data_IF_585808130427
#
_entry.id   IF_585808130427
#
_cell.length_a   1.000
_cell.length_b   1.000
_cell.length_c   1.000
_cell.angle_alpha   90.00
_cell.angle_beta   90.00
_cell.angle_gamma   90.00
#
_symmetry.space_group_name_H-M   'P 1'
#
loop_
_entity.id
_entity.type
_entity.pdbx_description
1 polymer ?
#
# COMPACT_ATOMS: atom_id res chain seq x y z
N UNK A 1 -9.53 0.98 -10.10
CA UNK A 1 -7.89 1.10 -10.16
C UNK A 1 -7.02 0.22 -9.43
N UNK A 2 -5.61 0.35 -10.24
CA UNK A 2 -5.03 -1.16 -9.85
C UNK A 2 -3.76 -0.46 -8.53
N UNK A 3 -3.72 -1.38 -7.78
CA UNK A 3 -2.93 -1.04 -6.55
C UNK A 3 -1.15 0.15 -7.15
N UNK A 4 -0.59 -0.95 -7.83
CA UNK A 4 0.54 -0.73 -8.67
C UNK A 4 0.21 0.73 -9.38
N UNK A 5 -0.83 1.13 -10.02
CA UNK A 5 -0.81 2.44 -10.29
C UNK A 5 -0.87 3.68 -9.03
N UNK A 6 -1.52 3.48 -8.00
CA UNK A 6 -1.40 4.21 -7.27
C UNK A 6 -0.03 4.41 -6.45
N UNK A 7 1.18 3.31 -6.38
CA UNK A 7 2.03 3.25 -5.91
C UNK A 7 3.57 3.74 -7.24
N UNK A 8 2.82 3.96 -8.46
CA UNK A 8 3.77 4.37 -9.31
C UNK A 8 3.96 6.04 -9.54
N UNK A 9 2.68 6.74 -8.38
CA UNK A 9 2.66 8.48 -8.72
C UNK A 9 3.20 8.55 -7.42
N UNK A 10 3.46 10.13 -7.34
CA UNK A 10 3.95 10.40 -6.33
C UNK A 10 4.40 10.62 -5.32
N UNK A 11 4.99 10.44 -4.06
CA UNK A 11 4.90 9.63 -2.86
C UNK A 11 4.59 11.21 -1.52
N UNK A 12 3.11 11.01 -2.10
CA UNK A 12 2.78 12.74 -1.31
C UNK A 12 1.96 12.14 0.20
N UNK A 13 1.65 12.77 1.29
CA UNK A 13 0.66 12.17 1.98
C UNK A 13 -1.11 11.65 1.24
N UNK A 14 -0.88 12.66 1.00
CA UNK A 14 -2.54 12.91 -0.33
C UNK A 14 -2.61 11.13 -0.99
N UNK A 15 -1.42 11.03 -1.63
CA UNK A 15 -1.50 9.67 -1.86
C UNK A 15 -1.33 8.60 -1.15
N UNK A 16 -0.46 8.67 -0.46
CA UNK A 16 -0.14 7.84 0.75
C UNK A 16 -1.50 7.56 1.38
N UNK A 17 -2.63 8.42 1.78
CA UNK A 17 -3.61 8.16 2.20
C UNK A 17 -5.09 7.56 1.51
N UNK A 18 -5.12 7.69 0.00
CA UNK A 18 -5.18 7.22 -0.99
C UNK A 18 -5.44 5.89 -0.88
N UNK A 19 -4.05 5.15 -0.82
CA UNK A 19 -3.71 3.70 -1.04
C UNK A 19 -3.89 3.42 0.92
N UNK A 20 -3.91 3.90 1.93
CA UNK A 20 -4.51 3.23 3.49
C UNK A 20 -6.54 3.31 3.09
N UNK A 21 -6.52 4.16 2.54
CA UNK A 21 -8.32 4.10 2.21
C UNK A 21 -8.89 3.31 0.85
N UNK A 22 -7.93 3.02 0.00
CA UNK A 22 -7.97 1.55 -0.85
C UNK A 22 -7.81 0.59 0.12
N UNK A 23 -7.22 0.23 0.88
CA UNK A 23 -6.82 -1.60 1.49
C UNK A 23 -7.98 -0.78 2.90
N UNK A 24 -9.00 -1.43 2.41
CA UNK A 24 -10.21 -1.55 3.21
C UNK A 24 -10.46 -2.62 3.34
N UNK A 25 -10.26 -3.92 3.14
CA UNK A 25 -10.61 -5.08 3.67
C UNK A 25 -8.91 -6.01 3.72
N UNK A 26 -9.07 -7.06 4.21
CA UNK A 26 -8.01 -8.09 4.10
C UNK A 26 -7.17 -8.67 2.49
N UNK A 27 -8.29 -9.00 1.52
CA UNK A 27 -7.98 -9.05 0.06
C UNK A 27 -6.99 -8.40 0.19
N UNK A 28 -7.78 -6.65 -0.04
CA UNK A 28 -6.47 -5.82 -0.32
C UNK A 28 -5.35 -5.07 0.38
N UNK A 29 -5.48 -5.66 1.67
CA UNK A 29 -4.03 -5.92 2.62
C UNK A 29 -3.12 -7.16 1.73
N UNK A 30 -3.83 -7.86 1.67
CA UNK A 30 -3.02 -9.30 1.18
C UNK A 30 -2.30 -8.96 -0.41
N UNK A 31 -3.02 -8.12 -0.99
CA UNK A 31 -2.37 -7.32 -2.18
C UNK A 31 -1.65 -6.30 -2.20
N UNK A 32 -1.75 -5.47 -0.69
CA UNK A 32 -0.34 -4.65 -0.80
C UNK A 32 0.63 -5.37 -0.34
N UNK A 33 0.47 -6.65 0.45
CA UNK A 33 1.91 -7.40 1.26
C UNK A 33 2.45 -8.25 0.04
N UNK A 34 1.54 -8.62 -1.05
CA UNK A 34 2.23 -9.37 -2.06
C UNK A 34 3.13 -8.51 -2.85
N UNK A 35 2.72 -6.76 -3.14
CA UNK A 35 3.23 -5.76 -4.03
C UNK A 35 4.84 -5.73 -3.20
N UNK A 36 4.41 -4.98 -1.99
CA UNK A 36 5.56 -5.48 -1.04
C UNK A 36 6.63 -6.32 -0.69
N UNK A 37 6.39 -7.86 -0.93
CA UNK A 37 7.45 -8.56 -0.96
C UNK A 37 7.89 -8.94 -2.80
N UNK A 38 7.16 -8.98 -3.59
CA UNK A 38 7.44 -9.58 -4.75
C UNK A 38 7.41 -8.30 -5.96
N UNK A 39 7.12 -7.39 -5.37
CA UNK A 39 7.32 -5.99 -6.62
C UNK A 39 8.27 -5.42 -7.20
N UNK A 40 8.42 -5.02 -8.11
CA UNK A 40 9.47 -4.10 -8.38
C UNK A 40 10.27 -3.12 -7.36
N UNK A 41 11.34 -3.01 -7.67
CA UNK A 41 12.85 -2.28 -6.00
C UNK A 41 11.70 -0.96 -5.77
N UNK A 42 11.42 -0.62 -7.02
CA UNK A 42 10.99 0.94 -6.72
C UNK A 42 9.29 1.34 -5.70
N UNK A 43 8.37 0.21 -6.45
CA UNK A 43 7.03 -0.31 -5.66
C UNK A 43 7.57 -0.36 -4.57
N UNK A 44 7.99 -1.90 -4.37
CA UNK A 44 8.31 -2.52 -3.26
C UNK A 44 8.78 -0.87 -1.99
N UNK A 45 9.35 -0.16 -2.46
CA UNK A 45 10.16 0.83 -1.44
C UNK A 45 8.68 1.99 -1.34
N UNK A 46 7.73 2.23 -1.94
CA UNK A 46 6.70 3.14 -1.92
C UNK A 46 5.30 2.38 -1.12
N UNK A 47 5.58 0.95 -1.27
CA UNK A 47 4.64 0.31 -0.50
C UNK A 47 4.86 0.21 1.24
N UNK A 48 6.00 0.17 1.27
CA UNK A 48 6.46 0.13 2.95
C UNK A 48 5.93 1.65 3.21
N UNK A 49 5.33 2.31 2.69
CA UNK A 49 4.89 3.81 3.97
C UNK A 49 3.72 3.44 3.92
N UNK A 50 2.43 2.88 2.86
CA UNK A 50 0.89 3.03 3.66
C UNK A 50 1.10 1.02 4.13
N UNK A 51 1.60 0.65 4.09
CA UNK A 51 1.98 -0.70 4.79
C UNK A 51 2.12 -0.76 6.31
N UNK A 52 2.82 0.04 6.85
CA UNK A 52 3.02 0.53 8.13
C UNK A 52 1.96 1.23 8.46
N UNK A 53 1.11 2.35 7.72
CA UNK A 53 0.19 3.24 8.64
C UNK A 53 -1.21 1.97 8.02
N UNK A 54 -1.08 0.75 7.46
CA UNK A 54 -2.30 -0.09 7.51
C UNK A 54 -2.22 -0.78 9.01
N UNK A 55 -1.00 -1.23 9.34
CA UNK A 55 -0.68 -2.16 9.93
C UNK A 55 -0.92 -1.69 11.83
N UNK A 56 -0.33 0.02 11.63
CA UNK A 56 -0.72 0.11 13.07
C UNK A 56 -1.98 0.85 13.22
N UNK A 57 -2.67 1.59 11.72
CA UNK A 57 -4.42 1.35 12.43
C UNK A 57 -5.04 0.24 12.56
N UNK A 58 -4.83 -1.22 12.28
CA UNK A 58 -5.29 -2.07 11.80
C UNK A 58 -4.38 -3.46 12.21
N UNK A 59 -4.07 -3.53 13.49
CA UNK A 59 -2.82 -4.39 13.38
C UNK A 59 -3.46 -6.16 13.23
N UNK A 60 -4.44 -6.02 13.70
CA UNK A 60 -5.33 -7.94 13.15
C UNK A 60 -6.01 -7.90 11.85
N UNK A 61 -5.21 -7.29 11.04
CA UNK A 61 -5.90 -7.85 9.34
C UNK A 61 -5.68 -9.29 8.99
#
# INVERSE_FOLDING_TARGET
MKLVELLAQAQTKAQRDKIIAYVSSQQKFDELMTVFMQGPYRITQRAAWPLSYCVEKKPVF
#
